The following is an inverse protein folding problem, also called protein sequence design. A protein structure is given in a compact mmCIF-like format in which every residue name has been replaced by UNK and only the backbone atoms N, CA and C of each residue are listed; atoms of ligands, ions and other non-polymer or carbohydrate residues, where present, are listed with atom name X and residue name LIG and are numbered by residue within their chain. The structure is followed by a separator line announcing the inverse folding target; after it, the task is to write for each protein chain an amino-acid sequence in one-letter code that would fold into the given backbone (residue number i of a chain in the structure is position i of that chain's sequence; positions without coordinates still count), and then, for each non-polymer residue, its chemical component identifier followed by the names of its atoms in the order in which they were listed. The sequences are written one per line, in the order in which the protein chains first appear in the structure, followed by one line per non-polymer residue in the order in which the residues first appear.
data_IF_906266493060
#
_entry.id   IF_906266493060
#
_cell.length_a   1.000
_cell.length_b   1.000
_cell.length_c   1.000
_cell.angle_alpha   90.00
_cell.angle_beta   90.00
_cell.angle_gamma   90.00
#
_symmetry.space_group_name_H-M   'P 1'
#
loop_
_entity.id
_entity.type
_entity.pdbx_description
1 polymer ?
#
# COMPACT_ATOMS: atom_id res chain seq x y z
N UNK A 1 -41.12 -13.33 5.63
CA UNK A 1 -39.90 -14.28 5.31
C UNK A 1 -39.54 -14.35 4.30
N UNK A 2 -38.47 -14.83 3.62
CA UNK A 2 -36.55 -14.45 4.12
C UNK A 2 -36.64 -13.67 3.26
N UNK A 3 -34.92 -13.46 2.38
CA UNK A 3 -33.51 -14.12 3.28
C UNK A 3 -32.21 -13.18 3.38
N UNK A 4 -32.76 -11.92 3.82
CA UNK A 4 -31.25 -11.59 4.14
C UNK A 4 -29.66 -11.98 4.33
N UNK A 5 -29.40 -13.15 3.77
CA UNK A 5 -28.45 -14.31 3.80
C UNK A 5 -27.22 -14.35 2.85
N UNK A 6 -27.30 -13.84 0.89
CA UNK A 6 -26.22 -14.02 0.21
C UNK A 6 -25.01 -13.70 0.25
N UNK A 7 -25.17 -11.93 0.58
CA UNK A 7 -24.22 -11.24 0.35
C UNK A 7 -22.97 -11.50 1.14
N UNK A 8 -23.11 -11.58 2.35
CA UNK A 8 -22.17 -12.09 3.60
C UNK A 8 -21.09 -13.72 3.81
N UNK A 9 -21.41 -13.75 2.22
CA UNK A 9 -20.62 -15.31 2.22
C UNK A 9 -18.95 -15.17 1.92
N UNK A 10 -19.00 -14.30 0.53
CA UNK A 10 -17.58 -14.24 -0.16
C UNK A 10 -16.64 -12.97 0.83
N UNK A 11 -17.11 -12.56 1.90
CA UNK A 11 -15.90 -11.78 2.60
C UNK A 11 -15.33 -12.33 3.98
N UNK A 12 -15.18 -13.29 3.75
CA UNK A 12 -14.83 -14.37 5.40
C UNK A 12 -13.37 -15.31 5.17
N UNK A 13 -12.73 -14.96 4.03
CA UNK A 13 -11.50 -16.42 4.03
C UNK A 13 -10.07 -15.31 3.39
N UNK A 14 -10.15 -13.86 3.69
CA UNK A 14 -8.97 -13.13 3.69
C UNK A 14 -8.87 -12.26 4.88
N UNK A 15 -7.09 -12.88 5.18
CA UNK A 15 -6.82 -12.65 6.47
C UNK A 15 -6.77 -10.67 6.37
N UNK A 16 -6.91 -9.83 7.00
CA UNK A 16 -6.98 -8.43 7.30
C UNK A 16 -5.17 -7.86 7.22
N UNK A 17 -4.07 -8.67 6.95
CA UNK A 17 -2.97 -8.42 7.26
C UNK A 17 -2.44 -8.98 5.77
N UNK A 18 -2.54 -10.38 5.73
CA UNK A 18 -2.60 -11.28 4.70
C UNK A 18 -3.68 -10.97 3.46
N UNK A 19 -3.84 -9.85 3.06
CA UNK A 19 -5.20 -9.37 1.60
C UNK A 19 -4.25 -9.86 0.55
N UNK A 20 -4.51 -10.97 0.20
CA UNK A 20 -4.19 -11.79 -1.27
C UNK A 20 -4.74 -10.77 -2.39
N UNK A 21 -4.24 -9.44 -2.75
CA UNK A 21 -3.82 -9.09 -3.65
C UNK A 21 -2.72 -9.52 -4.88
N UNK A 22 -2.71 -9.66 -5.79
CA UNK A 22 -1.98 -9.91 -7.07
C UNK A 22 -0.90 -8.58 -6.73
N UNK A 23 -0.46 -8.20 -6.15
CA UNK A 23 0.32 -6.99 -5.95
C UNK A 23 1.47 -6.72 -6.82
N UNK A 24 1.60 -5.42 -7.53
CA UNK A 24 2.62 -5.73 -8.58
C UNK A 24 4.41 -5.97 -8.09
N UNK A 25 5.24 -6.54 -8.78
CA UNK A 25 6.73 -6.17 -7.98
C UNK A 25 6.77 -4.84 -7.39
N UNK A 26 6.14 -3.59 -7.98
CA UNK A 26 6.53 -2.00 -7.26
C UNK A 26 6.16 -2.23 -5.98
N UNK A 27 4.74 -3.12 -5.68
CA UNK A 27 3.87 -3.22 -4.30
C UNK A 27 4.81 -3.93 -3.32
N UNK A 28 5.51 -4.78 -4.02
CA UNK A 28 6.40 -6.16 -3.31
C UNK A 28 7.65 -5.47 -2.72
N UNK A 29 8.36 -5.09 -3.45
CA UNK A 29 9.87 -3.94 -3.61
C UNK A 29 9.02 -2.78 -1.95
N UNK A 30 8.15 -2.44 -2.39
CA UNK A 30 8.06 -1.30 -1.29
C UNK A 30 7.26 -1.54 -0.07
N UNK A 31 6.98 -2.49 0.00
CA UNK A 31 6.45 -3.18 1.51
C UNK A 31 8.00 -4.25 2.19
N UNK A 32 8.52 -4.99 0.91
CA UNK A 32 10.28 -5.46 1.69
C UNK A 32 11.34 -4.10 2.27
N UNK A 33 11.16 -2.56 1.19
CA UNK A 33 11.52 -1.50 2.29
C UNK A 33 11.07 -1.06 3.36
N UNK A 34 9.89 -1.14 3.39
CA UNK A 34 8.78 -0.90 4.46
C UNK A 34 9.66 -1.32 5.77
N UNK A 35 9.33 -2.95 5.62
CA UNK A 35 10.20 -3.79 6.42
C UNK A 35 11.67 -3.60 6.96
N UNK A 36 12.43 -3.30 5.99
CA UNK A 36 13.48 -2.70 6.24
C UNK A 36 13.59 -1.86 7.42
N UNK A 37 12.99 -0.64 6.52
CA UNK A 37 12.69 0.25 7.65
C UNK A 37 12.17 0.22 9.09
N UNK A 38 11.15 -0.47 9.23
CA UNK A 38 10.82 -0.58 10.93
C UNK A 38 11.38 -1.75 11.10
N UNK A 39 12.81 -2.00 10.74
CA UNK A 39 13.34 -3.24 11.57
C UNK A 39 14.49 -1.83 12.19
N UNK A 40 15.21 -1.32 11.70
CA UNK A 40 16.48 -0.31 11.39
C UNK A 40 15.34 0.45 12.36
N UNK A 41 14.56 1.65 12.66
CA UNK A 41 13.83 2.69 13.52
C UNK A 41 13.35 1.57 14.35
N UNK A 42 13.23 0.64 14.77
CA UNK A 42 12.41 0.02 15.49
C UNK A 42 11.25 0.37 15.92
N UNK A 43 10.20 1.39 15.35
CA UNK A 43 9.00 1.41 14.79
C UNK A 43 8.06 0.74 14.37
N UNK A 44 7.36 0.37 15.02
CA UNK A 44 5.82 -0.56 14.40
C UNK A 44 4.84 0.28 13.61
N UNK A 45 5.16 1.46 13.50
CA UNK A 45 4.17 2.18 12.91
C UNK A 45 5.32 3.59 12.29
N UNK A 46 5.84 3.57 11.32
CA UNK A 46 6.05 4.98 10.31
C UNK A 46 5.50 6.12 10.43
N UNK A 47 5.52 6.93 10.25
CA UNK A 47 4.98 8.33 9.91
C UNK A 47 4.76 8.36 8.98
N UNK A 48 3.99 9.25 8.46
CA UNK A 48 3.68 9.42 6.34
C UNK A 48 5.03 10.23 6.05
N UNK A 49 6.04 10.93 6.67
CA UNK A 49 7.14 11.55 6.68
C UNK A 49 8.16 10.56 6.25
N UNK A 50 8.32 9.46 6.73
CA UNK A 50 9.33 8.30 6.85
C UNK A 50 8.56 7.32 6.14
N UNK A 51 7.59 7.08 5.45
CA UNK A 51 6.42 6.17 4.67
C UNK A 51 7.18 7.10 3.18
N UNK A 52 7.29 8.28 2.62
CA UNK A 52 7.42 9.23 1.77
C UNK A 52 9.09 8.83 1.68
N UNK A 53 10.25 8.56 3.03
CA UNK A 53 11.35 8.45 2.72
C UNK A 53 11.40 7.35 2.07
N UNK A 54 11.42 6.16 2.22
CA UNK A 54 10.52 4.98 1.78
C UNK A 54 10.74 5.05 0.53
N UNK A 55 10.03 5.27 0.14
CA UNK A 55 9.61 5.66 -1.37
C UNK A 55 10.29 6.42 -2.15
N UNK A 56 11.34 7.43 -1.73
CA UNK A 56 12.42 8.46 -1.94
C UNK A 56 13.79 7.49 -2.37
N UNK A 57 13.57 6.34 -1.17
CA UNK A 57 15.05 5.81 -1.33
C UNK A 57 14.75 4.51 -2.32
N UNK A 58 14.01 4.29 -2.60
CA UNK A 58 13.37 3.40 -3.70
C UNK A 58 12.97 4.04 -5.14
N UNK A 59 13.55 5.16 -5.48
CA UNK A 59 13.15 6.07 -6.80
C UNK A 59 12.34 6.77 -7.09
N UNK A 60 10.98 6.64 -6.39
CA UNK A 60 9.76 7.15 -6.36
C UNK A 60 9.67 8.32 -6.73
N UNK A 61 9.86 9.27 -7.91
CA UNK A 61 9.39 10.62 -7.88
C UNK A 61 7.93 11.22 -7.98
N UNK A 62 7.78 12.07 -7.81
CA UNK A 62 6.32 12.62 -8.01
C UNK A 62 6.30 13.26 -9.60
N UNK A 63 5.97 12.65 -10.66
CA UNK A 63 5.33 13.81 -11.64
C UNK A 63 4.94 14.44 -11.95
N UNK A 64 4.78 15.62 -11.97
CA UNK A 64 4.14 17.06 -12.33
C UNK A 64 3.34 16.51 -13.57
N UNK A 65 2.04 16.62 -13.43
CA UNK A 65 1.28 16.64 -14.96
C UNK A 65 1.74 17.51 -15.46
N UNK A 66 2.13 17.32 -17.19
CA UNK A 66 2.65 18.49 -17.51
C UNK A 66 1.21 19.66 -18.01
N UNK A 67 1.46 20.63 -17.41
CA UNK A 67 0.80 21.81 -17.71
C UNK A 67 0.53 22.53 -18.71
N UNK A 68 0.05 21.99 -19.44
CA UNK A 68 -0.39 22.41 -20.96
C UNK A 68 -1.08 23.70 -20.90
N UNK A 69 -0.95 24.69 -20.52
CA UNK A 69 -1.41 25.85 -20.41
C UNK A 69 -2.11 26.43 -21.97
N UNK A 70 -3.38 25.72 -22.00
CA UNK A 70 -3.70 26.12 -23.04
C UNK A 70 -4.35 27.63 -23.41
N UNK A 71 -3.91 28.14 -24.98
CA UNK A 71 -3.48 29.54 -25.38
C UNK A 71 -3.94 29.67 -26.15
#
# INVERSE_FOLDING_TARGET
MTNTKEIASRRRSIDPATCERDYDSSEVEFMQALEQYKNDSGRRFPTCSEILTVLRSLGYVRVMPCSVAAS
#
